data_IF_714730157205
#
_entry.id   IF_714730157205
#
_cell.length_a   1.000
_cell.length_b   1.000
_cell.length_c   1.000
_cell.angle_alpha   90.00
_cell.angle_beta   90.00
_cell.angle_gamma   90.00
#
_symmetry.space_group_name_H-M   'P 1'
#
loop_
_entity.id
_entity.type
_entity.pdbx_description
1 polymer ?
#
# COMPACT_ATOMS: atom_id res chain seq x y z
N UNK A 1 -8.25 -19.57 -20.38
CA UNK A 1 -8.71 -18.41 -22.11
C UNK A 1 -10.48 -18.20 -21.39
N UNK A 2 -11.12 -16.95 -21.31
CA UNK A 2 -12.07 -16.57 -21.08
C UNK A 2 -13.39 -17.28 -22.29
N UNK A 3 -13.98 -17.86 -22.37
CA UNK A 3 -14.76 -18.21 -23.75
C UNK A 3 -15.79 -17.61 -24.03
N UNK A 4 -16.04 -16.88 -24.43
CA UNK A 4 -17.07 -15.66 -24.48
C UNK A 4 -16.93 -15.46 -26.09
N UNK A 5 -18.57 -15.79 -26.82
CA UNK A 5 -18.88 -15.62 -28.06
C UNK A 5 -18.62 -13.68 -28.33
N UNK A 6 -18.40 -13.13 -29.40
CA UNK A 6 -18.55 -12.08 -29.63
C UNK A 6 -19.81 -11.22 -29.50
N UNK A 7 -20.84 -11.57 -29.61
CA UNK A 7 -21.95 -11.33 -29.17
C UNK A 7 -22.35 -11.37 -27.93
N UNK A 8 -21.76 -12.07 -26.96
CA UNK A 8 -21.98 -12.15 -25.61
C UNK A 8 -20.73 -10.13 -25.30
N UNK A 9 -19.55 -10.37 -25.61
CA UNK A 9 -18.84 -9.39 -25.37
C UNK A 9 -19.60 -8.11 -25.92
N UNK A 10 -20.08 -7.85 -27.20
CA UNK A 10 -20.86 -6.79 -27.50
C UNK A 10 -21.80 -6.41 -26.83
N UNK A 11 -22.92 -7.70 -26.15
CA UNK A 11 -23.93 -7.25 -25.31
C UNK A 11 -23.06 -6.67 -24.21
N UNK A 12 -22.39 -6.94 -23.49
CA UNK A 12 -21.66 -6.58 -22.14
C UNK A 12 -20.94 -5.14 -22.63
N UNK A 13 -20.13 -4.57 -23.56
CA UNK A 13 -20.09 -3.48 -23.80
C UNK A 13 -20.97 -2.45 -24.16
N UNK A 14 -21.87 -2.81 -24.90
CA UNK A 14 -23.02 -2.06 -25.02
C UNK A 14 -23.94 -1.29 -24.13
N UNK A 15 -23.91 -1.66 -22.62
CA UNK A 15 -24.66 -1.72 -22.22
C UNK A 15 -24.08 -1.43 -20.48
N UNK A 16 -22.51 -1.93 -20.41
CA UNK A 16 -21.57 -1.54 -19.24
C UNK A 16 -20.92 -1.13 -19.29
N UNK A 17 -19.71 -0.72 -20.62
CA UNK A 17 -18.50 -0.16 -20.88
C UNK A 17 -18.56 1.16 -20.79
N UNK A 18 -16.89 1.56 -20.48
CA UNK A 18 -16.55 3.02 -19.88
C UNK A 18 -17.72 4.22 -20.95
N UNK A 19 -18.16 5.27 -19.91
CA UNK A 19 -19.10 6.30 -20.53
C UNK A 19 -20.64 6.19 -20.32
N UNK A 20 -21.17 4.32 -19.74
CA UNK A 20 -22.20 4.80 -19.13
C UNK A 20 -22.79 5.31 -17.48
N UNK A 21 -23.43 6.26 -17.16
CA UNK A 21 -23.37 6.67 -16.31
C UNK A 21 -24.30 6.12 -15.32
N UNK A 22 -23.86 5.88 -14.08
CA UNK A 22 -24.34 5.03 -12.94
C UNK A 22 -26.22 5.09 -12.89
N UNK A 23 -26.50 6.23 -13.40
CA UNK A 23 -28.00 6.12 -13.15
C UNK A 23 -28.69 5.04 -14.41
N UNK A 24 -27.75 5.29 -15.77
CA UNK A 24 -28.12 4.84 -16.60
C UNK A 24 -28.01 3.36 -16.55
N UNK A 25 -27.31 2.58 -16.20
CA UNK A 25 -27.05 1.21 -15.54
C UNK A 25 -28.52 0.64 -14.97
N UNK A 26 -28.57 -0.94 -15.69
CA UNK A 26 -29.70 -1.47 -15.73
C UNK A 26 -29.93 -2.64 -15.48
N UNK A 27 -29.69 -2.76 -13.86
CA UNK A 27 -30.00 -4.43 -13.14
C UNK A 27 -30.40 -5.21 -14.32
N UNK A 28 -31.95 -5.20 -14.95
CA UNK A 28 -32.21 -5.63 -15.49
C UNK A 28 -31.61 -6.19 -16.99
N UNK A 29 -30.44 -5.50 -17.48
CA UNK A 29 -29.65 -5.61 -18.79
C UNK A 29 -28.57 -7.06 -17.72
N UNK A 30 -28.05 -6.35 -16.60
CA UNK A 30 -27.24 -7.30 -15.52
C UNK A 30 -27.81 -9.09 -15.54
N UNK A 31 -28.97 -8.97 -15.33
CA UNK A 31 -29.94 -10.22 -15.23
C UNK A 31 -29.95 -11.26 -16.22
N UNK A 32 -29.40 -10.39 -17.81
CA UNK A 32 -29.28 -11.65 -18.84
C UNK A 32 -27.74 -12.00 -18.38
N UNK A 33 -26.70 -11.89 -17.61
CA UNK A 33 -26.13 -12.16 -17.97
C UNK A 33 -25.81 -13.58 -16.45
N UNK A 34 -25.10 -14.62 -17.55
CA UNK A 34 -25.84 -16.13 -16.61
C UNK A 34 -24.72 -16.68 -16.23
N UNK A 35 -23.53 -16.71 -16.98
CA UNK A 35 -22.02 -17.66 -16.58
C UNK A 35 -21.26 -16.58 -16.39
N UNK A 36 -20.24 -17.58 -15.21
CA UNK A 36 -19.14 -16.52 -14.75
C UNK A 36 -17.97 -15.84 -15.36
N UNK A 37 -17.80 -16.75 -16.72
CA UNK A 37 -17.14 -15.86 -17.66
C UNK A 37 -17.63 -14.47 -18.13
N UNK A 38 -18.95 -14.38 -18.25
CA UNK A 38 -19.90 -12.73 -18.62
C UNK A 38 -19.58 -11.81 -17.53
N UNK A 39 -19.49 -12.71 -16.19
CA UNK A 39 -19.31 -11.74 -14.89
C UNK A 39 -17.81 -11.00 -14.81
N UNK A 40 -17.01 -12.36 -15.10
CA UNK A 40 -15.36 -12.25 -15.37
C UNK A 40 -14.73 -11.06 -16.15
N UNK A 41 -15.46 -11.39 -17.32
CA UNK A 41 -15.33 -10.48 -18.26
C UNK A 41 -15.72 -8.82 -18.34
N UNK A 42 -17.10 -8.94 -17.90
CA UNK A 42 -17.34 -7.69 -17.10
C UNK A 42 -16.86 -6.74 -16.31
N UNK A 43 -16.25 -7.67 -14.84
CA UNK A 43 -14.83 -7.21 -13.78
C UNK A 43 -13.97 -6.69 -14.64
N UNK A 44 -13.37 -7.00 -15.57
CA UNK A 44 -12.11 -7.05 -16.22
C UNK A 44 -12.34 -5.49 -16.51
N UNK A 45 -12.86 -5.75 -17.68
CA UNK A 45 -13.26 -4.28 -18.33
C UNK A 45 -14.22 -2.81 -17.94
N UNK A 46 -14.40 -3.03 -16.24
CA UNK A 46 -14.91 -1.62 -15.82
C UNK A 46 -13.96 -1.14 -15.48
N UNK A 47 -14.16 -0.03 -15.27
CA UNK A 47 -13.39 1.20 -15.33
C UNK A 47 -13.78 1.55 -13.62
N UNK A 48 -12.82 1.29 -12.60
CA UNK A 48 -13.26 1.77 -11.67
C UNK A 48 -13.30 3.15 -11.27
N UNK A 49 -13.08 4.06 -11.78
CA UNK A 49 -13.31 5.63 -12.00
C UNK A 49 -14.81 5.71 -11.55
N UNK A 50 -15.50 4.94 -12.57
CA UNK A 50 -17.04 5.02 -12.96
C UNK A 50 -17.81 4.91 -11.70
N UNK A 51 -17.22 4.38 -10.55
CA UNK A 51 -17.64 3.61 -9.39
C UNK A 51 -18.22 2.00 -9.15
N UNK A 52 -18.46 1.60 -8.63
CA UNK A 52 -18.22 0.22 -8.24
C UNK A 52 -19.94 -0.54 -7.88
N UNK A 53 -20.68 0.08 -8.62
CA UNK A 53 -22.12 -0.54 -8.54
C UNK A 53 -22.28 -1.60 -9.13
N UNK A 54 -21.66 -1.95 -10.68
CA UNK A 54 -21.89 -3.32 -10.97
C UNK A 54 -20.91 -4.34 -10.60
N UNK A 55 -19.77 -3.48 -9.54
CA UNK A 55 -19.23 -4.63 -9.49
C UNK A 55 -19.67 -5.50 -8.16
N UNK A 56 -20.82 -4.46 -7.50
CA UNK A 56 -21.16 -4.69 -6.37
C UNK A 56 -22.31 -5.66 -6.81
N UNK A 57 -23.30 -5.91 -7.90
CA UNK A 57 -24.03 -6.54 -8.48
C UNK A 57 -22.89 -7.98 -9.11
N UNK A 58 -21.75 -7.87 -9.32
CA UNK A 58 -21.14 -9.17 -9.33
C UNK A 58 -20.92 -9.95 -7.90
N UNK A 59 -20.19 -9.10 -7.20
CA UNK A 59 -19.76 -9.60 -5.92
C UNK A 59 -21.25 -10.31 -5.00
N UNK A 60 -22.61 -9.99 -5.73
CA UNK A 60 -24.03 -10.42 -4.95
C UNK A 60 -24.50 -11.63 -6.14
N UNK A 61 -23.55 -11.76 -7.21
CA UNK A 61 -24.51 -12.64 -7.91
C UNK A 61 -23.98 -14.06 -7.77
N UNK A 62 -24.70 -15.20 -7.30
CA UNK A 62 -24.44 -16.91 -7.64
C UNK A 62 -24.20 -16.94 -8.81
N UNK A 63 -23.54 -16.83 -9.63
CA UNK A 63 -22.95 -17.20 -11.04
C UNK A 63 -21.65 -16.23 -10.63
N UNK A 64 -21.04 -15.93 -9.65
CA UNK A 64 -19.80 -15.23 -9.80
C UNK A 64 -19.08 -16.30 -9.58
N UNK A 65 -17.88 -16.22 -10.19
CA UNK A 65 -16.97 -17.34 -9.40
C UNK A 65 -16.05 -16.65 -8.88
N UNK A 66 -15.33 -17.79 -7.47
CA UNK A 66 -14.38 -17.35 -6.33
C UNK A 66 -12.98 -16.66 -6.94
N UNK A 67 -12.41 -16.71 -7.95
CA UNK A 67 -11.33 -15.95 -9.01
C UNK A 67 -11.49 -14.74 -8.79
N UNK A 68 -12.99 -13.88 -9.90
CA UNK A 68 -13.46 -12.99 -10.03
C UNK A 68 -14.38 -12.54 -8.74
N UNK A 69 -14.11 -12.94 -7.77
CA UNK A 69 -14.50 -12.38 -6.26
C UNK A 69 -13.58 -12.02 -5.37
N UNK A 70 -12.50 -12.71 -5.76
CA UNK A 70 -10.94 -12.63 -5.28
C UNK A 70 -10.31 -11.81 -6.08
N UNK A 71 -10.49 -11.74 -7.04
CA UNK A 71 -9.71 -10.46 -8.15
C UNK A 71 -10.04 -9.18 -7.80
N UNK A 72 -11.61 -9.09 -7.47
CA UNK A 72 -12.57 -7.58 -7.05
C UNK A 72 -12.24 -7.30 -5.70
N UNK A 73 -11.54 -8.21 -4.70
CA UNK A 73 -11.32 -8.17 -3.33
C UNK A 73 -10.13 -7.22 -3.60
N UNK A 74 -8.92 -7.56 -4.21
CA UNK A 74 -7.48 -7.37 -3.99
C UNK A 74 -7.99 -5.45 -4.43
N UNK A 75 -8.77 -5.84 -6.11
CA UNK A 75 -8.82 -4.36 -6.73
C UNK A 75 -9.24 -3.51 -5.70
N UNK A 76 -9.91 -3.62 -4.72
CA UNK A 76 -10.95 -2.48 -3.66
C UNK A 76 -10.34 -2.40 -2.73
N UNK A 77 -8.64 -2.81 -2.72
CA UNK A 77 -7.35 -2.33 -1.72
C UNK A 77 -7.98 -2.43 -0.67
N UNK A 78 -7.61 -3.09 0.14
CA UNK A 78 -8.99 -3.72 1.41
C UNK A 78 -8.08 -3.19 2.67
N UNK A 79 -6.67 -3.20 2.39
CA UNK A 79 -5.56 -2.30 3.49
C UNK A 79 -6.02 -1.12 3.86
N UNK A 80 -6.41 -0.28 2.59
CA UNK A 80 -7.25 1.07 3.07
C UNK A 80 -8.56 1.59 4.04
N UNK A 81 -9.05 0.13 4.21
CA UNK A 81 -10.36 0.02 4.98
C UNK A 81 -10.31 -0.66 6.19
N UNK A 82 -9.26 -1.39 6.23
CA UNK A 82 -8.72 -1.64 7.43
C UNK A 82 -8.82 -1.05 9.03
N UNK A 83 -8.98 0.26 8.67
CA UNK A 83 -9.34 1.39 10.00
C UNK A 83 -10.74 1.50 10.35
N UNK A 84 -11.12 1.15 9.63
CA UNK A 84 -13.02 1.41 9.80
C UNK A 84 -13.42 0.04 10.22
N UNK A 85 -14.33 0.21 11.34
CA UNK A 85 -15.05 -1.13 11.59
C UNK A 85 -16.03 -1.48 10.71
N UNK A 86 -16.09 -2.96 10.41
CA UNK A 86 -17.51 -3.70 9.03
C UNK A 86 -18.73 -2.88 9.61
N UNK A 87 -18.58 -2.66 10.83
CA UNK A 87 -20.30 -2.28 11.16
C UNK A 87 -20.52 -0.97 11.00
N UNK A 88 -19.69 -0.26 10.45
CA UNK A 88 -19.56 1.35 10.17
C UNK A 88 -20.01 1.58 9.02
N UNK A 89 -20.54 2.99 8.71
CA UNK A 89 -20.64 3.77 7.65
C UNK A 89 -19.67 5.04 6.82
N UNK A 90 -18.66 5.09 6.03
CA UNK A 90 -18.35 6.18 5.83
C UNK A 90 -18.91 7.44 5.70
N UNK A 91 -18.21 8.67 5.73
CA UNK A 91 -18.74 9.68 5.44
C UNK A 91 -18.41 9.87 3.66
N UNK A 92 -17.49 9.64 3.38
CA UNK A 92 -17.29 9.76 1.87
C UNK A 92 -17.92 8.28 1.21
N UNK A 93 -18.99 9.46 0.19
CA UNK A 93 -19.82 8.39 -0.36
C UNK A 93 -19.39 7.54 -1.47
N UNK A 94 -18.12 7.89 -2.14
CA UNK A 94 -17.52 6.73 -2.91
C UNK A 94 -16.58 5.80 -2.21
N UNK A 95 -15.72 6.21 -1.33
CA UNK A 95 -15.41 5.86 -0.21
C UNK A 95 -16.18 4.55 0.32
N UNK A 96 -17.70 4.69 0.70
CA UNK A 96 -18.41 4.05 1.24
C UNK A 96 -18.68 2.92 0.65
N UNK A 97 -18.98 3.12 -0.78
CA UNK A 97 -19.53 2.27 -1.82
C UNK A 97 -18.32 1.08 -2.05
N UNK A 98 -17.48 1.43 -2.26
CA UNK A 98 -15.77 0.58 -2.02
C UNK A 98 -15.83 -0.15 -1.13
N UNK A 99 -16.22 0.13 0.10
CA UNK A 99 -16.12 -0.07 1.58
C UNK A 99 -17.55 -1.53 1.97
N UNK A 100 -18.68 -1.08 1.04
CA UNK A 100 -19.69 -2.13 1.07
C UNK A 100 -19.64 -2.95 0.28
N UNK A 101 -19.01 -2.86 -0.68
CA UNK A 101 -18.45 -4.31 -2.01
C UNK A 101 -17.13 -4.69 -0.95
N UNK A 102 -16.61 -4.47 -0.51
CA UNK A 102 -15.45 -5.21 0.37
C UNK A 102 -16.55 -6.11 1.42
N UNK A 103 -17.44 -5.87 1.95
CA UNK A 103 -18.06 -6.18 3.53
C UNK A 103 -18.85 -7.34 2.60
N UNK A 104 -19.41 -6.96 1.61
CA UNK A 104 -20.35 -7.99 0.47
C UNK A 104 -19.49 -9.40 0.41
N UNK A 105 -18.23 -9.06 -0.01
CA UNK A 105 -17.04 -10.33 -0.58
C UNK A 105 -16.62 -10.99 0.57
N UNK A 106 -15.96 -10.34 2.11
CA UNK A 106 -15.67 -10.31 2.68
C UNK A 106 -16.74 -11.61 3.71
N UNK A 107 -17.61 -11.26 3.46
CA UNK A 107 -19.16 -11.92 4.02
C UNK A 107 -19.17 -13.30 2.93
N UNK A 108 -19.27 -13.07 2.18
CA UNK A 108 -19.78 -14.26 1.40
C UNK A 108 -18.47 -15.14 0.56
N UNK A 109 -17.49 -14.78 0.43
CA UNK A 109 -16.32 -15.38 -0.08
C UNK A 109 -16.01 -16.45 0.93
N UNK A 110 -15.82 -16.62 2.43
CA UNK A 110 -14.98 -17.45 3.32
C UNK A 110 -16.40 -18.45 4.28
N UNK A 111 -17.75 -17.84 3.36
CA UNK A 111 -18.72 -19.00 3.16
C UNK A 111 -19.37 -19.81 2.04
N UNK A 112 -17.67 -19.66 0.80
CA UNK A 112 -18.48 -20.77 0.04
C UNK A 112 -19.04 -19.59 -0.76
N UNK A 113 -20.14 -18.87 -1.19
CA UNK A 113 -21.39 -18.56 -2.13
C UNK A 113 -20.79 -18.44 -3.41
N UNK A 114 -19.33 -18.29 -3.87
CA UNK A 114 -19.18 -18.27 -5.13
C UNK A 114 -18.87 -19.28 -6.05
N UNK A 115 -18.82 -19.32 -7.02
CA UNK A 115 -18.48 -20.69 -7.83
C UNK A 115 -17.10 -21.44 -7.96
N UNK A 116 -16.68 -22.91 -7.77
CA UNK A 116 -16.01 -22.76 -8.43
C UNK A 116 -16.08 -23.23 -10.61
N UNK A 117 -14.45 -22.74 -10.75
CA UNK A 117 -14.84 -22.54 -11.51
C UNK A 117 -13.43 -22.80 -12.51
N UNK A 118 -13.28 -22.63 -13.91
CA UNK A 118 -11.31 -22.77 -14.34
C UNK A 118 -10.99 -21.22 -14.53
N UNK A 119 -11.70 -20.22 -14.07
CA UNK A 119 -10.90 -19.33 -13.80
C UNK A 119 -9.69 -18.81 -12.94
N UNK A 120 -8.90 -18.26 -12.81
CA UNK A 120 -7.85 -18.54 -11.83
C UNK A 120 -7.43 -17.34 -11.54
N UNK A 121 -7.34 -17.09 -10.43
CA UNK A 121 -6.60 -16.05 -9.90
C UNK A 121 -5.20 -15.88 -8.80
N UNK A 122 -4.41 -15.04 -8.58
CA UNK A 122 -3.43 -15.48 -8.22
C UNK A 122 -3.27 -13.93 -7.16
N UNK A 123 -3.30 -13.45 -6.11
CA UNK A 123 -3.17 -12.78 -5.62
C UNK A 123 -2.02 -12.44 -4.50
N UNK A 124 -0.57 -12.92 -4.83
CA UNK A 124 0.48 -12.92 -4.43
C UNK A 124 1.04 -11.87 -4.62
N UNK A 125 1.38 -10.84 -5.73
CA UNK A 125 1.45 -9.44 -6.15
C UNK A 125 1.04 -8.49 -5.59
N UNK A 126 -0.13 -8.77 -4.69
CA UNK A 126 -1.21 -7.91 -3.95
C UNK A 126 -1.25 -8.04 -2.73
N UNK A 127 -0.58 -9.29 -2.45
CA UNK A 127 -0.04 -9.43 -0.60
C UNK A 127 1.21 -8.60 -0.53
N UNK A 128 2.61 -8.53 -1.22
CA UNK A 128 3.78 -8.16 -0.88
C UNK A 128 3.35 -6.67 -0.76
N UNK A 129 2.24 -6.26 -1.55
CA UNK A 129 2.38 -4.47 -1.43
C UNK A 129 2.16 -3.83 -0.25
N UNK A 130 1.71 -4.80 0.67
CA UNK A 130 1.84 -4.90 2.32
C UNK A 130 2.50 -3.92 3.22
N UNK A 131 3.25 -2.49 2.64
CA UNK A 131 4.05 -2.28 3.49
C UNK A 131 3.96 -2.00 5.22
N UNK A 132 3.66 -2.70 5.89
CA UNK A 132 3.56 -2.90 7.10
C UNK A 132 5.32 -2.00 8.04
N UNK A 133 4.80 -1.12 8.72
CA UNK A 133 6.35 -0.36 9.26
C UNK A 133 5.82 -0.99 10.56
N UNK A 134 6.78 -1.82 11.44
CA UNK A 134 7.18 -2.74 12.73
C UNK A 134 7.41 -1.25 13.55
N UNK A 135 6.17 -1.85 14.99
CA UNK A 135 6.65 -0.88 15.89
C UNK A 135 7.55 -0.57 16.51
N UNK A 136 8.49 -1.17 16.15
CA UNK A 136 9.77 -0.93 16.83
C UNK A 136 10.56 0.32 15.78
N UNK A 137 10.16 0.30 15.11
CA UNK A 137 11.21 1.07 13.68
C UNK A 137 10.12 3.09 14.84
N UNK A 138 8.90 3.14 15.48
CA UNK A 138 8.54 4.26 16.18
C UNK A 138 8.94 4.45 17.45
N UNK A 139 9.58 3.01 17.68
CA UNK A 139 10.32 3.24 19.41
C UNK A 139 11.60 3.89 19.35
N UNK A 140 12.16 4.50 20.54
CA UNK A 140 13.61 4.91 21.03
C UNK A 140 14.62 4.25 20.97
N UNK A 141 15.48 4.05 20.04
CA UNK A 141 16.78 3.46 19.75
C UNK A 141 17.35 3.41 21.04
N UNK A 142 18.34 2.28 21.06
CA UNK A 142 19.67 2.57 22.22
C UNK A 142 20.80 3.29 22.16
N UNK A 143 21.46 4.17 22.85
CA UNK A 143 22.57 4.33 22.31
C UNK A 143 22.64 5.66 22.98
N UNK A 144 24.04 6.62 22.80
CA UNK A 144 24.42 7.81 23.75
C UNK A 144 22.97 8.99 23.17
N UNK A 145 22.69 9.98 23.84
CA UNK A 145 21.64 11.00 22.92
C UNK A 145 22.05 11.64 22.26
N UNK A 146 21.50 11.55 20.84
CA UNK A 146 21.93 12.44 19.39
C UNK A 146 21.06 13.64 20.14
N UNK A 147 21.78 14.73 19.25
CA UNK A 147 21.74 16.37 19.46
C UNK A 147 21.80 16.96 17.52
N UNK A 148 21.26 17.54 17.70
CA UNK A 148 21.46 18.62 15.82
C UNK A 148 22.11 19.87 16.34
N UNK A 149 23.14 20.04 15.75
CA UNK A 149 23.99 20.79 15.67
C UNK A 149 24.85 21.72 14.67
N UNK A 150 23.94 21.41 13.42
CA UNK A 150 23.66 21.97 12.13
C UNK A 150 21.98 22.93 12.18
N UNK A 151 22.20 23.65 11.76
CA UNK A 151 21.32 24.55 11.60
C UNK A 151 20.58 24.32 9.74
N UNK A 152 19.81 24.50 9.39
CA UNK A 152 18.97 24.63 7.90
C UNK A 152 19.72 25.25 7.25
N UNK A 153 20.55 26.59 7.54
CA UNK A 153 20.92 27.48 6.70
C UNK A 153 22.52 26.61 6.74
N UNK A 154 23.54 25.99 7.65
CA UNK A 154 24.37 25.24 6.98
C UNK A 154 24.47 24.51 5.96
N UNK A 155 22.93 23.90 5.98
CA UNK A 155 22.60 22.83 4.78
C UNK A 155 22.31 22.98 3.66
N UNK A 156 21.72 24.28 3.36
CA UNK A 156 20.48 24.87 2.44
C UNK A 156 21.77 25.29 1.41
N UNK A 157 23.00 25.83 1.45
CA UNK A 157 24.17 25.82 1.05
C UNK A 157 24.74 24.78 -0.25
N UNK A 158 24.61 23.41 0.46
CA UNK A 158 25.01 22.29 -0.13
C UNK A 158 23.77 22.19 -1.07
N UNK A 159 24.74 21.30 -2.53
CA UNK A 159 24.80 21.17 -3.85
C UNK A 159 24.95 20.05 -4.44
N UNK A 160 24.39 18.96 -4.84
CA UNK A 160 25.12 18.04 -5.49
C UNK A 160 25.85 17.21 -4.59
N UNK A 161 27.46 17.58 -4.98
CA UNK A 161 29.14 17.21 -4.39
C UNK A 161 29.00 17.94 -3.85
N UNK A 162 28.42 19.22 -2.92
CA UNK A 162 28.72 19.35 -1.19
C UNK A 162 27.87 18.10 -0.09
N UNK A 163 27.08 17.62 -1.12
CA UNK A 163 26.07 16.19 0.25
C UNK A 163 26.68 15.33 -0.33
N UNK A 164 27.18 14.59 -1.55
CA UNK A 164 28.11 13.55 -1.47
C UNK A 164 29.08 13.59 -0.64
N UNK A 165 29.89 14.79 -0.76
CA UNK A 165 31.09 15.09 -0.17
C UNK A 165 31.42 15.19 1.64
N UNK A 166 30.19 15.63 1.76
CA UNK A 166 30.04 15.62 3.24
C UNK A 166 29.52 14.42 4.28
N UNK A 167 28.44 13.55 3.28
CA UNK A 167 28.47 12.18 3.46
C UNK A 167 29.25 11.46 3.64
N UNK A 168 30.20 11.59 2.49
CA UNK A 168 31.52 10.61 2.65
C UNK A 168 32.65 10.67 3.36
N UNK A 169 32.61 12.29 4.11
CA UNK A 169 33.80 12.36 4.71
C UNK A 169 33.32 13.12 5.87
N UNK A 170 32.00 12.91 6.75
CA UNK A 170 31.58 12.27 7.77
C UNK A 170 32.74 12.06 9.07
N UNK A 171 33.34 12.51 10.17
CA UNK A 171 34.28 12.26 10.88
C UNK A 171 34.14 11.02 12.08
N UNK A 172 32.52 11.11 12.11
CA UNK A 172 32.12 9.81 13.28
C UNK A 172 30.41 10.52 12.89
N UNK A 173 29.95 9.59 14.13
CA UNK A 173 28.48 8.40 14.31
C UNK A 173 27.54 10.42 14.18
N UNK A 174 27.89 11.14 15.18
CA UNK A 174 27.18 12.10 15.37
C UNK A 174 27.15 13.65 14.30
N UNK A 175 28.06 13.35 13.13
CA UNK A 175 28.07 14.04 12.06
C UNK A 175 27.40 13.66 11.07
N UNK A 176 27.31 12.59 10.95
CA UNK A 176 26.69 11.60 9.67
C UNK A 176 24.97 11.49 10.09
N UNK A 177 24.88 11.56 11.31
CA UNK A 177 23.37 11.94 11.84
C UNK A 177 22.64 13.41 11.55
N UNK A 178 23.80 14.32 12.11
CA UNK A 178 23.89 15.78 11.63
C UNK A 178 23.03 15.82 10.24
N UNK A 179 23.93 15.17 9.44
CA UNK A 179 23.75 15.50 7.74
C UNK A 179 22.43 14.71 7.41
N UNK A 180 21.96 13.32 8.43
CA UNK A 180 21.23 12.51 7.59
C UNK A 180 19.83 13.34 8.13
N UNK A 181 19.48 14.03 9.20
CA UNK A 181 18.36 15.07 9.84
C UNK A 181 18.05 15.75 8.77
N UNK A 182 18.97 16.25 7.68
CA UNK A 182 18.04 17.32 6.38
C UNK A 182 18.07 16.17 5.25
N UNK A 183 18.31 15.03 5.12
CA UNK A 183 17.80 14.42 4.36
C UNK A 183 16.39 14.33 3.26
N UNK A 184 16.78 15.05 1.79
CA UNK A 184 15.06 14.78 1.71
C UNK A 184 14.82 14.45 0.50
N UNK A 185 16.41 13.60 -0.04
CA UNK A 185 16.36 12.74 -1.80
C UNK A 185 17.08 11.35 -1.18
N UNK A 186 16.05 10.71 -2.04
CA UNK A 186 16.24 9.48 -1.23
C UNK A 186 17.91 8.98 -1.81
N UNK A 187 18.89 9.27 -2.82
CA UNK A 187 20.28 9.19 -3.12
C UNK A 187 21.02 9.72 -2.07
N UNK A 188 20.72 10.50 -1.32
CA UNK A 188 21.66 10.83 -0.10
C UNK A 188 21.25 9.87 1.05
N UNK A 189 20.21 9.24 1.18
CA UNK A 189 19.58 8.39 2.09
C UNK A 189 20.48 6.94 2.15
N UNK A 190 20.62 6.71 0.49
CA UNK A 190 21.40 5.31 0.10
C UNK A 190 22.58 5.58 0.50
N UNK A 191 23.96 6.75 0.43
CA UNK A 191 25.23 7.09 0.88
C UNK A 191 24.85 7.30 1.93
N UNK A 192 24.21 7.93 2.96
CA UNK A 192 23.95 7.62 4.47
C UNK A 192 23.98 5.92 5.11
N UNK A 193 23.42 5.52 4.66
CA UNK A 193 23.09 3.87 4.93
C UNK A 193 23.77 3.13 4.61
N UNK A 194 24.86 3.35 3.70
CA UNK A 194 26.22 2.61 3.27
C UNK A 194 27.27 2.95 4.05
N UNK A 195 27.48 4.58 4.45
CA UNK A 195 28.87 4.36 5.39
C UNK A 195 29.30 3.96 6.32
N UNK A 196 30.57 3.94 6.61
CA UNK A 196 30.63 3.14 7.80
C UNK A 196 30.33 4.00 9.31
N UNK A 197 29.92 4.87 9.67
CA UNK A 197 29.27 5.54 10.50
C UNK A 197 27.90 5.33 10.97
N UNK A 198 27.07 5.22 9.75
CA UNK A 198 25.91 4.45 10.06
C UNK A 198 25.78 3.55 11.05
N UNK A 199 25.05 4.22 12.07
CA UNK A 199 24.47 3.06 13.31
C UNK A 199 22.89 3.34 13.11
N UNK A 200 21.94 2.51 13.89
CA UNK A 200 20.99 2.18 14.01
C UNK A 200 20.02 3.53 14.73
N UNK A 201 20.65 4.05 15.25
CA UNK A 201 19.98 5.21 15.67
C UNK A 201 19.88 6.40 14.00
N UNK A 202 20.94 6.32 13.66
CA UNK A 202 21.04 7.04 11.77
C UNK A 202 19.97 6.28 11.52
N UNK A 203 20.09 4.91 10.65
CA UNK A 203 19.40 4.49 10.02
C UNK A 203 17.69 4.59 10.35
N UNK A 204 17.54 4.99 11.42
CA UNK A 204 15.89 4.88 11.90
C UNK A 204 15.69 6.54 11.76
N UNK A 205 16.28 7.40 11.87
CA UNK A 205 16.55 8.50 11.48
C UNK A 205 16.05 8.56 9.61
N UNK A 206 16.92 8.03 8.75
CA UNK A 206 16.94 8.32 7.72
C UNK A 206 15.51 7.36 6.97
N UNK A 207 15.06 6.45 8.33
CA UNK A 207 13.57 5.56 7.70
C UNK A 207 12.73 6.61 7.79
N UNK A 208 12.62 7.31 8.59
CA UNK A 208 11.48 8.33 8.60
C UNK A 208 11.67 9.99 7.30
N UNK A 209 13.07 10.14 7.35
CA UNK A 209 13.14 11.05 6.20
C UNK A 209 12.82 10.75 5.10
N UNK A 210 13.00 9.01 4.66
CA UNK A 210 12.30 8.71 3.37
C UNK A 210 11.29 8.42 3.32
N UNK A 211 10.55 7.91 4.49
CA UNK A 211 8.79 8.10 4.98
C UNK A 211 7.87 9.16 4.53
N UNK A 212 8.66 10.41 5.38
CA UNK A 212 7.96 11.56 5.21
C UNK A 212 8.16 12.36 3.53
N UNK A 213 9.30 12.71 3.60
CA UNK A 213 9.82 13.12 2.83
C UNK A 213 10.17 13.10 1.32
N UNK A 214 9.88 11.50 1.32
CA UNK A 214 10.49 11.46 -0.13
C UNK A 214 9.78 9.89 -0.14
N UNK A 215 8.35 10.10 0.01
CA UNK A 215 7.21 9.38 -0.25
C UNK A 215 6.41 9.00 -2.05
N UNK A 216 6.84 10.28 -2.52
CA UNK A 216 6.81 10.02 -3.87
C UNK A 216 7.39 9.53 -5.04
N UNK A 217 8.93 8.81 -4.84
CA UNK A 217 9.33 8.39 -5.21
C UNK A 217 9.43 6.91 -5.39
N UNK A 218 9.60 5.98 -6.46
CA UNK A 218 8.85 4.81 -6.68
C UNK A 218 9.77 3.96 -6.20
N UNK A 219 10.88 3.91 -6.04
CA UNK A 219 11.70 2.88 -5.41
C UNK A 219 11.95 3.21 -3.42
N UNK A 220 11.13 4.11 -2.61
CA UNK A 220 11.01 4.90 -1.51
C UNK A 220 10.57 3.64 -0.93
N UNK A 221 9.88 2.40 -1.10
CA UNK A 221 9.28 1.25 -0.39
C UNK A 221 10.32 0.64 -0.46
N UNK A 222 11.21 0.05 -1.39
CA UNK A 222 12.32 -0.83 -1.45
C UNK A 222 13.33 -0.49 -0.57
N UNK A 223 13.85 0.74 -0.14
CA UNK A 223 14.69 1.24 0.66
C UNK A 223 14.03 0.90 1.82
N UNK A 224 13.36 1.16 1.86
CA UNK A 224 12.60 1.21 3.51
C UNK A 224 12.46 -0.07 3.98
N UNK A 225 12.03 -0.83 3.65
CA UNK A 225 12.26 -2.74 3.49
C UNK A 225 13.61 -3.04 4.01
N UNK A 226 14.41 -2.50 3.06
CA UNK A 226 16.04 -2.47 3.14
C UNK A 226 16.28 -2.28 4.53
N UNK A 227 16.02 -1.34 4.80
CA UNK A 227 16.24 -0.71 6.22
C UNK A 227 15.94 -1.32 7.25
N UNK A 228 14.75 -2.00 7.55
CA UNK A 228 13.84 -2.57 8.59
C UNK A 228 14.77 -4.04 8.29
N UNK A 229 15.04 -4.82 6.88
CA UNK A 229 15.89 -6.11 7.25
C UNK A 229 17.46 -5.78 7.65
N UNK A 230 18.28 -5.05 7.30
CA UNK A 230 19.19 -4.56 7.83
C UNK A 230 18.89 -4.86 9.37
N UNK A 231 18.28 -3.38 9.97
CA UNK A 231 18.33 -3.33 11.43
C UNK A 231 18.07 -4.56 11.95
N UNK A 232 16.87 -5.69 11.23
CA UNK A 232 16.10 -7.32 12.43
C UNK A 232 17.79 -7.77 12.19
N UNK A 233 18.45 -7.62 11.04
CA UNK A 233 19.52 -8.51 11.14
C UNK A 233 20.83 -8.22 11.57
N UNK A 234 20.68 -7.52 12.24
CA UNK A 234 22.05 -6.45 13.35
C UNK A 234 23.04 -5.81 12.61
N UNK A 235 22.87 -5.38 11.09
CA UNK A 235 23.96 -5.11 10.30
C UNK A 235 24.62 -3.30 10.78
N UNK A 236 23.83 -2.56 11.52
CA UNK A 236 23.87 -1.20 12.17
C UNK A 236 24.61 -1.52 14.27
N UNK A 237 25.76 -1.09 14.10
CA UNK A 237 25.94 -0.81 15.79
C UNK A 237 24.79 0.00 16.32
N UNK A 238 24.49 0.36 17.41
CA UNK A 238 24.08 0.90 18.36
C UNK A 238 24.95 2.10 19.55
N UNK A 239 25.11 3.10 18.66
CA UNK A 239 25.86 4.06 19.15
C UNK A 239 25.19 5.32 19.36
N UNK A 240 24.28 5.73 18.74
CA UNK A 240 23.45 6.92 18.91
C UNK A 240 22.01 6.38 19.07
N UNK A 241 20.90 7.20 20.00
CA UNK A 241 19.79 7.04 20.83
C UNK A 241 18.93 8.38 19.63
N UNK A 242 17.90 7.79 18.92
CA UNK A 242 17.06 9.08 18.33
C UNK A 242 15.84 7.91 18.39
N UNK A 243 15.29 8.97 19.31
CA UNK A 243 13.53 8.91 19.03
C UNK A 243 12.67 9.51 18.07
N UNK A 244 11.96 8.72 17.35
CA UNK A 244 11.39 9.41 16.27
C UNK A 244 9.86 9.81 16.80
N UNK A 245 9.52 9.96 17.96
CA UNK A 245 8.12 10.26 18.82
C UNK A 245 8.51 11.65 19.45
N UNK A 246 10.00 12.35 19.55
CA UNK A 246 9.78 13.45 19.18
C UNK A 246 10.25 14.82 18.07
N UNK A 247 10.59 14.17 16.74
CA UNK A 247 11.13 14.41 15.72
C UNK A 247 9.71 14.97 14.85
N UNK A 248 9.78 16.42 14.90
CA UNK A 248 8.25 16.71 14.30
C UNK A 248 8.35 16.66 12.31
N UNK A 249 9.33 16.35 11.96
CA UNK A 249 9.19 15.66 10.44
C UNK A 249 8.74 14.07 10.67
N UNK A 250 8.31 13.42 11.92
CA UNK A 250 7.57 12.02 12.04
C UNK A 250 6.42 12.24 12.21
N UNK A 251 5.61 12.57 10.43
CA UNK A 251 4.19 12.42 10.44
C UNK A 251 3.54 11.08 10.40
N UNK A 252 3.80 10.54 11.55
CA UNK A 252 3.09 9.45 11.64
C UNK A 252 2.33 8.68 12.63
N UNK A 253 0.99 8.48 11.76
CA UNK A 253 -0.26 7.89 12.74
C UNK A 253 -0.67 6.26 12.38
N UNK A 254 0.06 5.29 13.17
CA UNK A 254 -0.26 4.03 13.15
C UNK A 254 -1.72 3.88 13.06
N UNK A 255 -2.41 3.49 11.49
CA UNK A 255 -2.99 3.21 11.15
C UNK A 255 -3.86 2.35 12.16
N UNK A 256 -5.02 2.71 13.20
CA UNK A 256 -5.63 1.42 14.06
C UNK A 256 -5.91 0.34 12.87
N UNK A 257 -6.13 -1.00 13.15
CA UNK A 257 -6.59 -2.02 12.27
C UNK A 257 -7.76 -2.30 13.07
N UNK A 258 -8.96 -2.16 12.59
CA UNK A 258 -10.11 -2.32 12.92
C UNK A 258 -10.91 -4.09 12.81
N UNK A 259 -10.41 -4.89 11.58
CA UNK A 259 -10.14 -5.95 11.60
C UNK A 259 -8.83 -6.25 10.46
N UNK A 260 -8.67 -7.50 10.59
CA UNK A 260 -7.37 -8.18 10.37
C UNK A 260 -8.04 -9.21 8.57
N UNK A 261 -7.20 -9.26 7.93
CA UNK A 261 -7.64 -10.01 6.12
C UNK A 261 -7.27 -11.43 6.90
N UNK A 262 -8.68 -11.66 6.52
CA UNK A 262 -8.75 -13.18 6.55
C UNK A 262 -7.64 -13.80 5.49
N UNK A 263 -7.17 -15.36 5.63
CA UNK A 263 -5.91 -16.03 4.92
C UNK A 263 -6.41 -16.64 3.63
N UNK A 264 -7.66 -17.02 4.21
CA UNK A 264 -8.31 -17.01 2.50
C UNK A 264 -7.82 -16.64 1.53
N UNK A 265 -8.36 -15.08 1.66
CA UNK A 265 -8.19 -14.22 0.99
C UNK A 265 -6.54 -14.14 0.14
N UNK A 266 -5.79 -14.91 0.50
CA UNK A 266 -4.43 -15.02 0.16
C UNK A 266 -3.73 -15.77 -0.53
N UNK A 267 -4.86 -16.90 -0.97
CA UNK A 267 -4.35 -17.77 -1.45
C UNK A 267 -4.68 -18.10 -3.03
N UNK A 268 -4.04 -18.34 -3.85
CA UNK A 268 -4.41 -18.60 -5.00
C UNK A 268 -5.54 -19.91 -5.39
N UNK A 269 -6.47 -19.20 -6.37
CA UNK A 269 -7.64 -20.06 -6.70
C UNK A 269 -7.11 -20.59 -8.24
#
# INVERSE_FOLDING_TARGET
MINLTSEQQNFINDNFYEGILQNELKESKFKQLTTSEELHYLATQHNWDDGVKVLQWIAESPVCSEATALELFWLAQPQDFQQYALDHTLKNESQNEVFTLLKILLKNYPNHFYQKTAIEFDPTSFCDSEFMIPDWIFQKTNGEESYIYYEESDVEVWFDREWENNIRWAKSTIELFNIAYFIEEPEYAALVLQNRFCDKGTAVLVFWRLYTECSLYTYTNTMLQGIINKIENNHYPEILSYNPQTDEKVDYKKKKIAWELPEIFRKPV
#
